data_IF_808389236649
#
_entry.id   IF_808389236649
#
_cell.length_a   1.000
_cell.length_b   1.000
_cell.length_c   1.000
_cell.angle_alpha   90.00
_cell.angle_beta   90.00
_cell.angle_gamma   90.00
#
_symmetry.space_group_name_H-M   'P 1'
#
loop_
_entity.id
_entity.type
_entity.pdbx_description
1 polymer ?
#
# COMPACT_ATOMS: atom_id res chain seq x y z
N UNK A 1 -6.78 -25.87 -12.19
CA UNK A 1 -5.88 -25.52 -12.51
C UNK A 1 -5.32 -23.99 -12.79
N UNK A 2 -4.33 -23.16 -12.11
CA UNK A 2 -4.40 -21.60 -12.47
C UNK A 2 -3.73 -21.19 -13.90
N UNK A 3 -4.98 -20.64 -14.87
CA UNK A 3 -3.95 -20.44 -16.01
C UNK A 3 -2.70 -19.38 -15.68
N UNK A 4 -1.18 -19.35 -16.17
CA UNK A 4 -0.47 -19.54 -16.31
C UNK A 4 -0.48 -17.68 -16.67
N UNK A 5 -1.24 -17.68 -17.78
CA UNK A 5 -1.50 -16.73 -18.77
C UNK A 5 -1.77 -15.33 -17.68
N UNK A 6 -2.20 -15.52 -16.86
CA UNK A 6 -2.79 -14.25 -15.75
C UNK A 6 -1.61 -13.72 -14.88
N UNK A 7 -0.20 -14.39 -14.81
CA UNK A 7 0.77 -13.83 -14.44
C UNK A 7 1.95 -13.12 -14.96
N UNK A 8 2.21 -12.21 -15.04
CA UNK A 8 3.22 -11.43 -15.71
C UNK A 8 4.66 -11.32 -14.26
N UNK A 9 5.72 -11.38 -14.70
CA UNK A 9 6.72 -10.93 -13.33
C UNK A 9 7.72 -10.12 -14.73
N UNK A 10 7.83 -9.23 -13.95
CA UNK A 10 8.84 -8.01 -14.26
C UNK A 10 10.01 -7.67 -13.71
N UNK A 11 11.27 -7.02 -14.07
CA UNK A 11 12.31 -6.53 -13.45
C UNK A 11 12.00 -5.53 -12.41
N UNK A 12 11.05 -4.29 -13.16
CA UNK A 12 10.72 -3.32 -13.11
C UNK A 12 9.04 -3.48 -13.56
N UNK A 13 8.74 -2.44 -12.41
CA UNK A 13 7.36 -2.42 -12.60
C UNK A 13 6.87 -1.02 -12.57
N UNK A 14 6.74 0.41 -12.93
CA UNK A 14 6.64 1.69 -12.49
C UNK A 14 4.97 1.48 -11.62
N UNK A 15 5.30 1.52 -10.14
CA UNK A 15 4.08 1.70 -9.51
C UNK A 15 2.89 2.82 -9.32
N UNK A 16 3.47 3.86 -9.61
CA UNK A 16 2.58 5.02 -10.12
C UNK A 16 1.66 4.40 -11.32
N UNK A 17 2.01 4.13 -12.25
CA UNK A 17 1.37 3.58 -13.42
C UNK A 17 0.65 2.41 -13.50
N UNK A 18 0.61 1.40 -12.65
CA UNK A 18 0.27 0.13 -11.94
C UNK A 18 -0.77 0.44 -11.11
N UNK A 19 -0.39 0.90 -9.60
CA UNK A 19 -1.09 0.90 -8.54
C UNK A 19 -2.40 1.39 -8.55
N UNK A 20 -2.84 2.33 -9.46
CA UNK A 20 -3.74 2.88 -9.64
C UNK A 20 -5.16 1.67 -10.14
N UNK A 21 -4.64 1.22 -10.89
CA UNK A 21 -5.55 0.13 -11.99
C UNK A 21 -5.60 -1.17 -11.11
N UNK A 22 -5.21 -1.63 -10.05
CA UNK A 22 -4.64 -2.65 -8.92
C UNK A 22 -6.05 -2.54 -8.38
N UNK A 23 -7.08 -3.90 -7.97
CA UNK A 23 -7.29 -3.86 -6.81
C UNK A 23 -6.92 -4.10 -5.74
N UNK A 24 -5.99 -4.26 -5.36
CA UNK A 24 -5.19 -4.81 -4.00
C UNK A 24 -3.55 -4.71 -4.44
N UNK A 25 -3.15 -4.24 -3.42
CA UNK A 25 -1.61 -4.51 -3.31
C UNK A 25 -0.66 -4.85 -2.42
N UNK A 26 -0.08 -6.34 -2.50
CA UNK A 26 0.79 -7.35 -1.63
C UNK A 26 2.26 -6.03 -1.61
N UNK A 27 2.77 -6.09 -0.27
CA UNK A 27 4.02 -5.42 -0.17
C UNK A 27 4.34 -6.07 1.35
N UNK A 28 5.97 -5.64 1.34
CA UNK A 28 6.39 -5.68 2.47
C UNK A 28 6.76 -4.44 3.52
N UNK A 29 5.46 -3.40 3.38
CA UNK A 29 5.22 -2.52 4.14
C UNK A 29 6.24 -1.09 4.02
N UNK A 30 7.42 -1.19 3.39
CA UNK A 30 8.78 0.05 3.28
C UNK A 30 7.77 1.28 2.73
N UNK A 31 8.38 2.54 3.56
CA UNK A 31 7.28 3.64 3.72
C UNK A 31 6.60 4.22 2.27
N UNK A 32 8.22 4.20 1.60
CA UNK A 32 7.87 4.57 0.13
C UNK A 32 6.89 4.09 -1.08
N UNK A 33 6.92 2.42 -0.77
CA UNK A 33 5.94 1.79 -1.10
C UNK A 33 4.43 2.52 -1.08
N UNK A 34 4.46 1.79 0.72
CA UNK A 34 3.05 2.35 1.47
C UNK A 34 2.62 3.92 1.12
N UNK A 35 3.07 5.02 0.84
CA UNK A 35 3.13 6.20 0.39
C UNK A 35 2.29 6.43 -1.04
N UNK A 36 2.96 5.65 -2.34
CA UNK A 36 2.61 5.13 -3.20
C UNK A 36 1.07 4.23 -3.29
N UNK A 37 0.97 3.38 -2.77
CA UNK A 37 -0.48 2.82 -2.47
C UNK A 37 -1.34 3.78 -1.76
N UNK A 38 -1.39 4.42 -0.79
CA UNK A 38 -2.12 5.23 -0.20
C UNK A 38 -2.66 6.25 -1.45
N UNK A 39 -1.41 6.66 -2.40
CA UNK A 39 -2.04 7.51 -3.27
C UNK A 39 -2.81 7.17 -4.02
N UNK A 40 -2.44 6.10 -4.42
CA UNK A 40 -3.30 5.24 -5.49
C UNK A 40 -4.73 4.89 -4.94
N UNK A 41 -4.86 5.07 -3.96
CA UNK A 41 -6.18 4.61 -3.41
C UNK A 41 -6.43 2.56 -3.25
N UNK A 42 -5.56 2.31 -3.31
CA UNK A 42 -6.37 0.83 -3.22
C UNK A 42 -5.96 0.31 -1.71
N UNK A 43 -6.80 -1.16 -1.26
CA UNK A 43 -6.25 -1.64 -0.34
C UNK A 43 -5.37 -2.24 -0.68
N UNK A 44 -4.38 -3.03 0.80
CA UNK A 44 -3.04 -3.21 0.70
C UNK A 44 -3.33 -4.47 1.56
N UNK A 45 -2.54 -5.91 1.48
CA UNK A 45 -2.27 -6.86 2.55
C UNK A 45 -0.84 -6.31 2.26
N UNK A 46 -0.19 -6.48 3.66
CA UNK A 46 1.32 -6.18 3.91
C UNK A 46 1.52 -7.18 5.15
N UNK A 47 3.00 -7.65 4.64
CA UNK A 47 3.77 -8.55 5.30
C UNK A 47 4.79 -8.12 5.58
N UNK A 48 5.29 -7.55 7.20
CA UNK A 48 6.34 -6.54 7.88
C UNK A 48 7.25 -7.59 7.76
N UNK A 49 8.45 -7.26 7.54
CA UNK A 49 10.20 -8.07 7.95
C UNK A 49 10.61 -7.57 8.51
N UNK A 50 10.66 -6.02 8.22
CA UNK A 50 12.23 -5.32 9.24
C UNK A 50 12.02 -4.04 9.52
N UNK A 51 12.77 -3.37 10.01
CA UNK A 51 12.47 -1.57 10.19
C UNK A 51 11.51 -1.23 10.52
N UNK A 52 10.98 -0.26 10.07
CA UNK A 52 9.67 0.33 10.23
C UNK A 52 8.72 -0.11 9.66
N UNK A 53 8.59 -1.39 8.51
CA UNK A 53 7.55 -2.04 8.23
C UNK A 53 6.79 -2.16 8.93
N UNK A 54 6.89 -3.11 10.57
CA UNK A 54 5.64 -3.39 11.29
C UNK A 54 4.60 -1.84 11.70
N UNK A 55 5.65 -0.81 12.17
CA UNK A 55 4.89 0.35 12.12
C UNK A 55 3.83 0.87 11.50
N UNK A 56 4.62 0.81 9.93
CA UNK A 56 3.49 1.15 8.52
C UNK A 56 2.68 0.70 8.55
N UNK A 57 2.77 -0.62 8.61
CA UNK A 57 2.07 -1.96 8.52
C UNK A 57 0.71 -1.64 9.30
N UNK A 58 1.31 -1.22 10.98
CA UNK A 58 0.32 -1.22 11.87
C UNK A 58 -0.92 -0.12 12.04
N UNK A 59 -0.48 1.21 11.21
CA UNK A 59 -0.81 2.64 10.74
C UNK A 59 -2.07 2.39 9.50
N UNK A 60 -1.19 1.63 8.61
CA UNK A 60 -2.46 1.28 8.00
C UNK A 60 -3.45 -0.04 8.27
N UNK A 61 -2.91 -0.47 8.97
CA UNK A 61 -4.26 -1.38 9.44
C UNK A 61 -4.94 -1.05 10.60
N UNK A 62 -4.62 0.61 11.21
CA UNK A 62 -5.62 0.93 12.25
C UNK A 62 -6.90 2.05 11.51
N UNK A 63 -6.34 2.25 10.27
CA UNK A 63 -7.18 3.32 9.60
C UNK A 63 -7.68 2.55 8.32
N UNK A 64 -7.58 1.12 8.20
CA UNK A 64 -8.88 0.35 7.89
C UNK A 64 -8.63 0.24 6.13
N UNK A 65 -7.40 0.37 5.91
CA UNK A 65 -6.41 0.43 4.67
C UNK A 65 -6.12 -0.75 4.16
N UNK A 66 -5.34 -1.89 5.14
CA UNK A 66 -4.86 -2.90 5.03
C UNK A 66 -5.42 -3.73 5.77
N UNK A 67 -4.95 -5.50 5.57
CA UNK A 67 -4.88 -5.89 6.64
C UNK A 67 -2.87 -6.39 6.75
N UNK A 68 -2.38 -7.26 7.92
CA UNK A 68 -1.25 -7.68 8.46
C UNK A 68 -0.85 -9.06 7.89
N UNK A 69 -0.05 -9.63 7.49
CA UNK A 69 0.41 -11.29 7.63
C UNK A 69 1.68 -11.28 7.94
N UNK A 70 2.09 -12.05 8.68
CA UNK A 70 3.49 -12.48 9.10
C UNK A 70 3.70 -13.61 8.26
N UNK A 71 5.40 -13.03 8.44
CA UNK A 71 6.20 -14.10 7.43
C UNK A 71 5.68 -15.47 7.93
N UNK A 72 5.63 -15.85 8.83
CA UNK A 72 5.25 -17.54 8.96
C UNK A 72 3.69 -18.11 8.77
N UNK A 73 3.24 -16.99 8.13
CA UNK A 73 1.82 -17.14 8.27
C UNK A 73 1.46 -17.20 6.54
N UNK A 74 2.67 -16.57 6.05
CA UNK A 74 2.99 -15.88 4.13
C UNK A 74 2.60 -17.27 3.40
N UNK A 75 1.28 -18.05 3.59
CA UNK A 75 1.54 -19.34 2.91
C UNK A 75 0.22 -19.01 1.37
N UNK A 76 0.17 -19.39 0.52
CA UNK A 76 -0.67 -19.07 -0.22
C UNK A 76 -1.68 -18.86 -0.03
N UNK A 77 -2.09 -20.28 1.17
CA UNK A 77 -4.13 -20.09 1.06
C UNK A 77 -4.27 -19.24 2.24
N UNK A 78 -3.25 -18.77 2.86
CA UNK A 78 -3.37 -17.13 4.14
C UNK A 78 -3.30 -16.17 3.35
N UNK A 79 -2.70 -15.67 2.72
CA UNK A 79 -2.31 -14.95 1.39
C UNK A 79 -3.57 -14.74 0.39
N UNK A 80 -4.27 -15.82 0.33
CA UNK A 80 -5.86 -15.87 -0.59
C UNK A 80 -6.90 -15.70 0.01
N UNK A 81 -7.28 -15.78 1.34
CA UNK A 81 -7.72 -15.66 2.41
C UNK A 81 -7.91 -14.41 3.12
N UNK A 82 -6.86 -13.81 2.80
CA UNK A 82 -6.46 -12.26 3.24
C UNK A 82 -7.05 -11.70 2.15
N UNK A 83 -6.72 -11.55 0.73
CA UNK A 83 -7.32 -10.81 -0.21
C UNK A 83 -8.44 -11.42 -0.55
N UNK A 84 -9.23 -12.37 -0.14
CA UNK A 84 -10.63 -12.67 -0.19
C UNK A 84 -11.23 -11.35 0.48
N UNK A 85 -10.94 -11.19 1.82
CA UNK A 85 -11.76 -10.43 2.54
C UNK A 85 -11.76 -8.78 2.20
N UNK A 86 -10.10 -8.44 2.17
CA UNK A 86 -9.96 -7.01 1.52
C UNK A 86 -10.35 -6.88 0.29
N UNK A 87 -10.58 -7.77 -0.58
CA UNK A 87 -11.68 -7.71 -2.02
C UNK A 87 -13.19 -7.89 -1.58
N UNK A 88 -13.93 -8.47 -0.99
CA UNK A 88 -15.22 -8.92 -0.53
C UNK A 88 -15.20 -7.85 0.81
N UNK A 89 -14.30 -7.09 1.18
CA UNK A 89 -15.25 -6.37 2.19
C UNK A 89 -14.95 -4.40 1.45
N UNK A 90 -16.41 -3.83 1.29
CA UNK A 90 -15.86 -3.02 0.25
C UNK A 90 -15.44 -1.32 1.64
N UNK A 91 -14.99 -1.57 2.61
CA UNK A 91 -15.17 -0.95 3.83
C UNK A 91 -13.74 -0.39 3.44
N UNK A 92 -12.58 -1.55 2.91
CA UNK A 92 -11.08 -1.04 2.92
C UNK A 92 -10.96 -0.66 1.75
N UNK A 93 -11.59 -0.52 0.58
CA UNK A 93 -11.55 0.17 -0.85
C UNK A 93 -12.28 1.87 -0.48
N UNK A 94 -13.25 1.76 -0.15
CA UNK A 94 -13.75 3.17 0.64
C UNK A 94 -12.57 3.81 1.53
N UNK A 95 -12.00 3.25 2.34
CA UNK A 95 -11.03 4.04 3.43
C UNK A 95 -9.40 4.11 2.51
N UNK A 96 -9.64 3.34 1.53
CA UNK A 96 -7.97 3.76 0.79
C UNK A 96 -8.99 5.08 -0.13
N UNK A 97 -9.83 5.26 -0.82
CA UNK A 97 -10.23 6.05 -1.14
C UNK A 97 -10.18 7.47 -0.46
N UNK A 98 -10.52 7.44 0.57
CA UNK A 98 -10.53 8.66 1.70
C UNK A 98 -9.29 8.84 1.77
N UNK A 99 -7.85 7.75 2.20
CA UNK A 99 -6.66 7.80 2.23
C UNK A 99 -6.34 8.91 1.41
N UNK A 100 -6.39 8.27 0.38
CA UNK A 100 -6.19 9.11 -1.18
C UNK A 100 -5.94 10.39 -1.28
N UNK A 101 -7.27 10.97 -0.66
CA UNK A 101 -7.97 12.31 -0.79
C UNK A 101 -7.03 13.02 -0.42
N UNK A 102 -6.56 12.55 1.03
CA UNK A 102 -5.63 13.02 2.66
C UNK A 102 -4.46 13.41 1.80
N UNK A 103 -3.66 12.42 0.84
CA UNK A 103 -2.38 12.25 0.49
C UNK A 103 -2.36 13.31 -0.31
N UNK A 104 -3.48 13.43 -1.74
CA UNK A 104 -3.23 14.36 -2.92
C UNK A 104 -3.46 15.86 -2.76
N UNK A 105 -3.92 15.69 -1.35
CA UNK A 105 -3.95 16.96 -1.06
C UNK A 105 -3.16 17.47 -0.91
N UNK A 106 -1.86 17.18 -0.19
CA UNK A 106 -0.52 17.72 0.22
C UNK A 106 0.15 18.53 -0.81
N UNK A 107 1.01 18.92 -1.16
CA UNK A 107 2.03 19.72 -1.73
C UNK A 107 3.21 19.55 -0.73
N UNK A 108 3.75 18.39 -0.65
CA UNK A 108 4.78 17.62 -0.05
C UNK A 108 6.26 18.31 -0.30
N UNK A 109 6.54 18.78 -2.01
CA UNK A 109 7.57 19.23 -2.52
C UNK A 109 7.60 20.30 -1.98
N UNK A 110 6.87 21.85 -2.54
CA UNK A 110 7.11 23.12 -2.29
C UNK A 110 6.80 23.26 -0.68
N UNK A 111 6.00 22.35 0.28
CA UNK A 111 6.10 22.47 1.75
C UNK A 111 7.49 22.66 2.28
N UNK A 112 7.89 21.36 1.63
CA UNK A 112 10.00 20.50 1.86
C UNK A 112 10.30 22.03 1.81
N UNK A 113 10.56 22.78 0.38
CA UNK A 113 11.09 23.62 -0.63
C UNK A 113 10.88 24.86 0.65
N UNK A 114 10.07 25.05 1.07
CA UNK A 114 9.45 26.80 1.61
C UNK A 114 10.28 26.63 3.31
N UNK A 115 10.51 25.43 3.60
CA UNK A 115 10.67 25.22 4.72
C UNK A 115 12.23 24.97 5.36
N UNK A 116 12.92 24.15 3.82
CA UNK A 116 14.43 24.67 3.55
C UNK A 116 14.58 25.82 3.57
N UNK A 117 13.56 27.07 3.31
CA UNK A 117 14.40 28.27 2.28
C UNK A 117 14.26 29.16 3.91
N UNK A 118 13.36 28.98 4.43
CA UNK A 118 13.33 29.82 5.59
C UNK A 118 14.38 29.36 6.66
N UNK A 119 14.89 27.85 6.65
CA UNK A 119 16.06 27.80 7.52
C UNK A 119 17.60 28.25 6.96
N UNK A 120 17.40 28.27 5.82
CA UNK A 120 18.61 28.90 5.15
C UNK A 120 18.82 30.86 5.03
N UNK A 121 17.78 31.43 5.31
CA UNK A 121 17.72 32.89 5.40
C UNK A 121 18.18 33.38 6.93
#
# INVERSE_FOLDING_TARGET
QADISDIAAFDYAPYSQIFPRAACVVHQGGVGTTAQVLRAGVPHLIMPYAHDQPDNAARCARIGVARTISREKYKAENAANQLSELLGNLSYKANAVEAKRVVIAENGVRIACDAITDVLK
#
